data_IF_442696101507
#
_entry.id   IF_442696101507
#
_cell.length_a   1.000
_cell.length_b   1.000
_cell.length_c   1.000
_cell.angle_alpha   90.00
_cell.angle_beta   90.00
_cell.angle_gamma   90.00
#
_symmetry.space_group_name_H-M   'P 1'
#
loop_
_entity.id
_entity.type
_entity.pdbx_description
1 polymer ?
#
# COMPACT_ATOMS: atom_id res chain seq x y z
N UNK A 1 -12.77 57.39 56.25
CA UNK A 1 -14.42 56.87 56.07
C UNK A 1 -14.26 55.46 55.64
N UNK A 2 -14.66 54.17 56.57
CA UNK A 2 -14.63 52.58 56.35
C UNK A 2 -14.04 51.69 55.16
N UNK A 3 -13.78 50.74 55.31
CA UNK A 3 -13.88 49.69 57.07
C UNK A 3 -13.12 48.71 56.09
N UNK A 4 -12.73 47.98 57.03
CA UNK A 4 -11.74 46.26 56.99
C UNK A 4 -13.08 45.41 56.79
N UNK A 5 -12.84 44.97 55.64
CA UNK A 5 -13.24 43.23 55.82
C UNK A 5 -12.90 42.46 54.61
N UNK A 6 -12.44 41.27 55.68
CA UNK A 6 -12.12 39.96 55.55
C UNK A 6 -12.68 39.23 55.05
N UNK A 7 -12.37 38.31 53.76
CA UNK A 7 -12.87 37.53 52.68
C UNK A 7 -11.54 36.08 52.64
N UNK A 8 -12.03 35.53 53.36
CA UNK A 8 -11.49 33.96 53.03
C UNK A 8 -11.05 33.67 51.46
N UNK A 9 -9.80 33.60 51.39
CA UNK A 9 -9.60 32.69 49.90
C UNK A 9 -9.76 31.36 50.31
N UNK A 10 -10.55 30.69 50.38
CA UNK A 10 -10.20 29.05 50.56
C UNK A 10 -9.29 28.45 49.81
N UNK A 11 -8.49 28.00 50.66
CA UNK A 11 -7.40 27.12 49.71
C UNK A 11 -8.31 25.85 48.80
N UNK A 12 -7.99 26.34 47.51
CA UNK A 12 -7.78 25.11 46.51
C UNK A 12 -7.49 23.97 46.63
N UNK A 13 -7.64 23.09 47.22
CA UNK A 13 -6.65 22.31 47.52
C UNK A 13 -7.13 21.00 46.34
N UNK A 14 -5.84 21.34 45.09
CA UNK A 14 -6.52 21.14 43.39
C UNK A 14 -6.02 19.85 44.05
N UNK A 15 -6.44 18.34 44.32
CA UNK A 15 -6.63 17.04 43.89
C UNK A 15 -6.01 17.00 42.54
N UNK A 16 -4.83 16.50 42.47
CA UNK A 16 -4.35 16.19 41.07
C UNK A 16 -4.84 14.42 41.17
N UNK A 17 -5.41 14.11 40.66
CA UNK A 17 -6.02 12.61 40.24
C UNK A 17 -4.87 11.93 39.45
N UNK A 18 -4.87 10.70 40.18
CA UNK A 18 -3.34 10.05 39.84
C UNK A 18 -3.24 10.09 38.26
N UNK A 19 -2.11 10.29 37.66
CA UNK A 19 -1.80 9.36 36.09
C UNK A 19 -1.58 8.31 36.02
N UNK A 20 -2.58 7.08 36.50
CA UNK A 20 -2.71 5.80 36.46
C UNK A 20 -4.27 5.48 35.48
N UNK A 21 -4.92 6.15 35.13
CA UNK A 21 -5.28 5.91 34.01
C UNK A 21 -5.55 6.69 32.95
N UNK A 22 -4.97 6.34 31.88
CA UNK A 22 -4.56 6.25 30.00
C UNK A 22 -5.48 5.12 29.57
N UNK A 23 -6.60 5.45 30.15
CA UNK A 23 -7.90 5.10 29.44
C UNK A 23 -7.52 5.29 28.06
N UNK A 24 -7.20 4.45 27.55
CA UNK A 24 -7.06 4.72 25.59
C UNK A 24 -8.62 5.65 25.21
N UNK A 25 -8.41 6.85 25.35
CA UNK A 25 -9.69 7.36 24.72
C UNK A 25 -10.61 6.46 23.60
N UNK A 26 -11.27 5.50 23.64
CA UNK A 26 -11.93 4.99 22.97
C UNK A 26 -13.38 6.14 22.08
N UNK A 27 -12.45 6.93 21.57
CA UNK A 27 -13.14 7.50 20.51
C UNK A 27 -13.97 6.76 19.28
N UNK A 28 -15.00 7.06 19.27
CA UNK A 28 -15.78 6.08 17.84
C UNK A 28 -15.03 6.48 16.90
N UNK A 29 -14.54 7.80 16.60
CA UNK A 29 -14.14 8.61 15.67
C UNK A 29 -12.84 7.60 15.31
N UNK A 30 -11.98 7.12 16.09
CA UNK A 30 -10.63 6.53 16.00
C UNK A 30 -10.81 5.36 15.62
N UNK A 31 -11.96 4.68 15.71
CA UNK A 31 -12.18 3.42 15.10
C UNK A 31 -12.58 3.04 13.75
N UNK A 32 -12.83 4.28 13.24
CA UNK A 32 -13.35 4.34 11.85
C UNK A 32 -12.23 4.32 10.46
N UNK A 33 -10.90 3.34 11.09
CA UNK A 33 -10.06 3.71 9.51
C UNK A 33 -8.79 2.83 10.12
N UNK A 34 -9.19 1.47 10.93
CA UNK A 34 -8.49 0.77 11.02
C UNK A 34 -9.91 -0.67 10.04
N UNK A 35 -9.57 -0.38 9.14
CA UNK A 35 -10.01 -1.62 8.27
C UNK A 35 -8.88 -2.58 8.40
N UNK A 36 -9.62 -3.44 9.70
CA UNK A 36 -8.90 -4.54 10.11
C UNK A 36 -9.34 -5.71 8.82
N UNK A 37 -7.98 -5.77 8.64
CA UNK A 37 -7.67 -7.08 7.61
C UNK A 37 -7.51 -8.27 8.93
N UNK A 38 -8.64 -8.60 9.23
CA UNK A 38 -9.11 -10.11 9.53
C UNK A 38 -9.21 -10.77 8.30
N UNK A 39 -8.78 -10.97 7.47
CA UNK A 39 -9.04 -12.43 6.35
C UNK A 39 -8.60 -13.44 7.53
N UNK A 40 -9.72 -14.34 7.63
CA UNK A 40 -9.84 -15.24 8.55
C UNK A 40 -9.09 -16.05 6.96
N UNK A 41 -7.99 -16.29 7.47
CA UNK A 41 -7.01 -16.72 6.57
C UNK A 41 -7.85 -18.28 6.63
N UNK A 42 -7.84 -18.31 5.21
CA UNK A 42 -8.44 -19.26 4.90
C UNK A 42 -7.46 -20.55 4.87
N UNK A 43 -7.77 -21.49 5.82
CA UNK A 43 -7.11 -23.09 6.23
C UNK A 43 -6.67 -23.80 4.77
N UNK A 44 -7.29 -23.25 3.70
CA UNK A 44 -6.96 -23.82 2.62
C UNK A 44 -6.66 -22.88 1.88
N UNK A 45 -4.90 -23.34 1.31
CA UNK A 45 -4.51 -22.37 0.39
C UNK A 45 -6.00 -22.27 -0.69
N UNK A 46 -5.05 -20.60 -1.84
CA UNK A 46 -5.77 -20.82 -2.36
C UNK A 46 -5.15 -21.15 -4.03
N UNK A 47 -3.64 -21.64 -4.00
CA UNK A 47 -2.58 -22.25 -5.25
C UNK A 47 -2.80 -23.87 -4.24
N UNK A 48 -2.74 -24.53 -5.36
CA UNK A 48 -2.11 -25.77 -5.09
C UNK A 48 -0.11 -26.23 -4.73
N UNK A 49 0.25 -26.46 -4.01
CA UNK A 49 1.82 -27.66 -4.23
C UNK A 49 2.39 -26.72 -5.71
N UNK A 50 2.10 -27.88 -6.22
CA UNK A 50 1.76 -27.78 -7.60
C UNK A 50 2.23 -26.18 -8.51
N UNK A 51 1.30 -25.52 -8.16
CA UNK A 51 0.73 -24.16 -9.17
C UNK A 51 1.75 -23.66 -8.87
N UNK A 52 2.27 -23.52 -7.28
CA UNK A 52 3.00 -22.51 -6.21
C UNK A 52 4.41 -22.72 -6.86
N UNK A 53 5.06 -23.85 -7.38
CA UNK A 53 6.42 -24.54 -7.66
C UNK A 53 6.50 -24.08 -9.19
N UNK A 54 5.21 -24.10 -10.04
CA UNK A 54 5.67 -23.95 -11.53
C UNK A 54 5.76 -22.33 -11.52
N UNK A 55 4.78 -21.31 -10.78
CA UNK A 55 4.78 -20.09 -10.77
C UNK A 55 6.47 -19.64 -10.02
N UNK A 56 6.81 -19.99 -8.83
CA UNK A 56 8.01 -19.35 -8.66
C UNK A 56 9.64 -20.10 -9.63
N UNK A 57 9.69 -20.92 -10.17
CA UNK A 57 10.85 -22.42 -11.71
C UNK A 57 9.73 -20.98 -12.79
N UNK A 58 8.68 -20.34 -12.68
CA UNK A 58 8.47 -19.74 -14.58
C UNK A 58 9.05 -18.16 -14.18
N UNK A 59 8.94 -17.32 -12.70
CA UNK A 59 9.03 -16.42 -12.58
C UNK A 59 10.77 -15.94 -12.26
N UNK A 60 11.61 -17.39 -11.82
CA UNK A 60 13.03 -17.16 -12.29
C UNK A 60 13.55 -17.26 -13.44
N UNK A 61 13.08 -17.91 -14.27
CA UNK A 61 13.19 -18.21 -15.72
C UNK A 61 13.16 -16.80 -16.75
N UNK A 62 11.76 -16.20 -16.01
CA UNK A 62 11.24 -14.89 -16.52
C UNK A 62 12.28 -13.91 -16.40
N UNK A 63 12.88 -13.53 -14.78
CA UNK A 63 13.76 -12.83 -14.38
C UNK A 63 15.23 -12.98 -14.99
N UNK A 64 15.71 -14.20 -14.93
CA UNK A 64 17.10 -14.08 -15.82
C UNK A 64 17.03 -13.66 -17.32
N UNK A 65 15.76 -13.85 -17.87
CA UNK A 65 15.71 -13.57 -19.40
C UNK A 65 15.63 -11.37 -19.18
N UNK A 66 14.53 -10.86 -18.12
CA UNK A 66 14.74 -9.71 -18.45
C UNK A 66 16.08 -9.14 -18.07
N UNK A 67 17.08 -9.44 -17.15
CA UNK A 67 18.03 -8.91 -16.89
C UNK A 67 19.56 -9.08 -17.99
N UNK A 68 18.82 -9.81 -19.24
CA UNK A 68 19.69 -10.04 -20.45
C UNK A 68 19.60 -8.86 -21.43
N UNK A 69 18.24 -8.35 -21.38
CA UNK A 69 17.42 -7.39 -22.07
C UNK A 69 17.53 -6.04 -21.20
N UNK A 70 17.71 -5.79 -19.67
CA UNK A 70 18.22 -4.85 -19.34
C UNK A 70 16.31 -4.39 -19.14
N UNK A 71 15.39 -4.86 -18.64
CA UNK A 71 14.00 -4.58 -19.10
C UNK A 71 13.21 -4.93 -17.70
N UNK A 72 12.43 -4.61 -16.99
CA UNK A 72 11.76 -4.96 -16.39
C UNK A 72 10.24 -5.86 -16.51
N UNK A 73 9.60 -6.74 -15.77
CA UNK A 73 8.26 -7.73 -16.34
C UNK A 73 7.11 -5.96 -16.50
N UNK A 74 7.21 -5.12 -15.66
CA UNK A 74 6.41 -4.42 -15.83
C UNK A 74 6.23 -3.27 -16.74
N UNK A 75 7.16 -3.10 -17.76
CA UNK A 75 7.84 -2.38 -19.05
C UNK A 75 6.83 -3.64 -20.10
N UNK A 76 6.57 -4.51 -20.39
CA UNK A 76 5.57 -5.32 -21.02
C UNK A 76 4.08 -5.53 -20.73
N UNK A 77 3.90 -5.41 -19.53
CA UNK A 77 2.50 -5.50 -19.17
C UNK A 77 2.02 -3.94 -19.22
N UNK A 78 2.94 -2.66 -18.84
CA UNK A 78 2.39 -1.30 -19.07
C UNK A 78 2.06 -1.48 -20.74
N UNK A 79 2.81 -2.03 -21.58
CA UNK A 79 3.18 -1.63 -23.19
C UNK A 79 1.70 -2.21 -23.59
N UNK A 80 1.35 -3.86 -23.59
CA UNK A 80 0.06 -4.59 -23.57
C UNK A 80 -1.50 -3.93 -23.16
N UNK A 81 -1.27 -2.89 -21.83
CA UNK A 81 -2.49 -2.01 -21.42
C UNK A 81 -2.34 -1.38 -22.43
N UNK A 82 -1.32 -0.59 -22.73
CA UNK A 82 -1.60 0.27 -23.46
C UNK A 82 -1.72 0.32 -24.62
N UNK A 83 -1.12 -0.72 -25.56
CA UNK A 83 -1.73 -1.44 -26.86
C UNK A 83 -3.38 -2.01 -26.52
N UNK A 84 -4.07 -2.23 -25.86
CA UNK A 84 -5.12 -2.50 -25.13
C UNK A 84 -6.38 -1.42 -24.90
N UNK A 85 -5.84 -0.65 -24.76
CA UNK A 85 -6.53 0.77 -23.87
C UNK A 85 -5.55 2.14 -24.10
N UNK A 86 -5.88 2.47 -24.89
CA UNK A 86 -4.49 4.15 -25.67
C UNK A 86 -5.30 4.95 -24.72
N UNK A 87 -6.12 4.96 -23.78
CA UNK A 87 -6.59 5.86 -23.00
C UNK A 87 -6.23 5.94 -22.16
N UNK A 88 -5.70 5.07 -21.73
CA UNK A 88 -4.78 4.98 -20.06
C UNK A 88 -3.64 5.73 -20.29
N UNK A 89 -2.90 6.43 -21.49
CA UNK A 89 -1.76 6.75 -21.69
C UNK A 89 -1.61 8.29 -21.01
N UNK A 90 -2.95 9.04 -20.99
CA UNK A 90 -3.09 10.39 -20.22
C UNK A 90 -2.96 9.79 -18.81
N UNK A 91 -3.63 8.98 -18.27
CA UNK A 91 -3.74 8.89 -16.53
C UNK A 91 -1.96 8.45 -16.27
N UNK A 92 -0.94 7.99 -17.22
CA UNK A 92 0.29 7.60 -16.80
C UNK A 92 1.29 9.41 -17.18
N UNK A 93 0.91 9.93 -17.86
CA UNK A 93 1.11 11.53 -18.79
C UNK A 93 2.46 10.41 -19.56
N UNK A 94 1.84 9.90 -21.01
CA UNK A 94 2.51 9.70 -22.14
C UNK A 94 2.01 8.84 -23.43
N UNK A 95 0.87 10.51 -22.86
CA UNK A 95 0.02 10.45 -24.39
C UNK A 95 0.89 11.05 -25.38
N UNK A 96 2.06 11.81 -24.96
CA UNK A 96 2.90 12.36 -26.83
C UNK A 96 4.18 11.40 -26.74
N UNK A 97 3.72 10.02 -26.55
CA UNK A 97 4.54 8.93 -26.52
C UNK A 97 4.51 7.69 -27.88
N UNK A 98 4.64 7.70 -29.00
CA UNK A 98 4.04 7.05 -29.37
C UNK A 98 3.78 5.62 -29.10
N UNK A 99 5.39 5.57 -28.25
CA UNK A 99 5.56 4.01 -28.19
C UNK A 99 6.02 4.04 -26.09
N UNK A 100 6.46 3.19 -25.79
CA UNK A 100 6.73 3.20 -24.53
C UNK A 100 8.32 3.11 -24.36
N UNK A 101 9.06 2.41 -25.48
CA UNK A 101 10.27 2.89 -25.91
C UNK A 101 11.00 4.32 -26.45
N UNK A 102 10.09 4.95 -26.95
CA UNK A 102 10.31 6.77 -26.69
C UNK A 102 10.44 7.41 -25.65
N UNK A 103 9.71 6.84 -24.58
CA UNK A 103 9.61 7.62 -23.06
C UNK A 103 11.10 7.85 -22.58
N UNK A 104 11.09 8.69 -22.15
CA UNK A 104 12.74 9.33 -21.55
C UNK A 104 13.21 8.46 -20.14
N UNK A 105 14.06 8.24 -19.94
CA UNK A 105 14.44 7.53 -18.91
C UNK A 105 14.11 8.09 -17.44
N UNK A 106 14.30 9.23 -17.74
CA UNK A 106 13.72 10.01 -16.45
C UNK A 106 12.83 9.72 -15.89
N UNK A 107 11.40 9.52 -17.06
CA UNK A 107 9.97 9.65 -17.02
C UNK A 107 9.19 8.67 -15.54
N UNK A 108 8.77 9.07 -14.46
CA UNK A 108 8.13 8.51 -13.62
C UNK A 108 7.29 7.20 -13.68
N UNK A 109 7.13 6.89 -15.05
CA UNK A 109 6.41 5.95 -15.69
C UNK A 109 7.55 4.11 -15.55
N UNK A 110 8.89 4.47 -15.34
CA UNK A 110 9.36 3.68 -15.30
C UNK A 110 9.87 3.33 -13.75
N UNK A 111 9.91 4.08 -13.00
CA UNK A 111 9.50 3.93 -11.44
C UNK A 111 8.21 3.09 -11.07
N UNK A 112 7.17 3.43 -11.61
CA UNK A 112 5.48 2.66 -11.51
C UNK A 112 5.96 0.87 -12.20
N UNK A 113 6.54 1.14 -13.28
CA UNK A 113 6.81 -0.46 -13.85
C UNK A 113 7.24 -0.85 -12.82
N UNK A 114 9.04 -0.59 -12.14
CA UNK A 114 9.51 -1.56 -11.89
C UNK A 114 8.67 -1.81 -10.23
N UNK A 115 7.84 -0.60 -9.89
CA UNK A 115 7.41 -0.94 -8.64
C UNK A 115 5.92 -2.14 -8.67
N UNK A 116 5.54 -2.13 -9.68
CA UNK A 116 4.45 -2.88 -10.41
C UNK A 116 5.50 -4.63 -10.54
N UNK A 117 6.46 -4.39 -10.89
CA UNK A 117 7.51 -5.97 -10.93
C UNK A 117 7.69 -6.24 -9.45
N UNK A 118 8.40 -5.27 -8.77
CA UNK A 118 8.53 -5.41 -7.25
C UNK A 118 7.73 -6.13 -6.51
N UNK A 119 6.55 -5.69 -6.95
CA UNK A 119 4.89 -6.02 -5.87
C UNK A 119 4.99 -7.46 -6.22
N UNK A 120 5.28 -7.93 -7.77
CA UNK A 120 4.99 -9.29 -8.39
C UNK A 120 5.80 -10.42 -7.65
N UNK A 121 7.35 -9.77 -7.58
CA UNK A 121 8.44 -10.53 -7.36
C UNK A 121 8.12 -10.76 -5.87
N UNK A 122 7.89 -9.82 -4.97
CA UNK A 122 7.10 -10.13 -3.80
C UNK A 122 6.11 -11.05 -3.44
N UNK A 123 5.02 -11.10 -4.73
CA UNK A 123 3.80 -11.84 -4.25
C UNK A 123 4.73 -13.43 -5.00
N UNK A 124 5.50 -13.90 -5.61
CA UNK A 124 6.04 -15.12 -6.17
C UNK A 124 6.92 -15.52 -4.69
N UNK A 125 7.27 -14.65 -4.36
CA UNK A 125 8.33 -14.79 -3.21
C UNK A 125 7.50 -15.78 -1.56
N UNK A 126 6.11 -15.08 -1.75
CA UNK A 126 5.47 -15.34 -0.72
C UNK A 126 4.07 -16.01 -1.56
N UNK A 127 4.38 -17.13 -2.63
CA UNK A 127 2.74 -17.47 -2.70
C UNK A 127 2.46 -18.94 -2.40
N UNK A 128 3.20 -18.92 -1.05
CA UNK A 128 2.42 -20.12 -0.09
C UNK A 128 1.48 -19.70 1.38
N UNK A 129 1.67 -17.68 0.96
CA UNK A 129 1.41 -17.05 1.89
C UNK A 129 1.08 -15.99 1.71
N UNK A 130 0.10 -15.76 0.72
CA UNK A 130 -0.67 -14.33 -0.48
C UNK A 130 -1.25 -13.70 0.98
N UNK A 131 -2.41 -14.24 1.57
CA UNK A 131 -3.28 -13.68 2.49
C UNK A 131 -2.64 -12.78 3.71
N UNK A 132 -1.49 -14.07 4.00
CA UNK A 132 -1.20 -13.01 5.31
C UNK A 132 0.07 -12.04 4.55
N UNK A 133 0.68 -12.45 4.42
CA UNK A 133 1.82 -11.66 3.74
C UNK A 133 2.02 -10.60 2.38
N UNK A 134 1.08 -10.67 1.64
CA UNK A 134 1.02 -10.11 0.22
C UNK A 134 -0.27 -8.80 0.52
N UNK A 135 -1.33 -9.80 0.79
CA UNK A 135 -2.57 -8.72 0.92
C UNK A 135 -2.72 -7.50 1.88
N UNK A 136 -1.92 -7.08 2.81
CA UNK A 136 -1.41 -6.17 3.37
C UNK A 136 -0.79 -5.23 2.40
N UNK A 137 0.08 -5.29 1.38
CA UNK A 137 1.20 -4.69 0.99
C UNK A 137 -0.06 -4.28 -0.71
N UNK A 138 -0.76 -5.30 -1.41
CA UNK A 138 -1.82 -5.16 -1.78
C UNK A 138 -3.05 -3.88 -1.35
N UNK A 139 -3.57 -4.15 -0.50
CA UNK A 139 -4.27 -3.65 -0.13
C UNK A 139 -3.98 -1.87 -0.21
N UNK A 140 -2.66 -1.29 1.25
CA UNK A 140 -2.00 -0.33 0.80
C UNK A 140 -1.84 0.25 -0.80
N UNK A 141 -1.10 -0.55 -1.57
CA UNK A 141 -1.01 -0.01 -2.85
C UNK A 141 -2.56 0.16 -4.05
N UNK A 142 -3.45 -0.86 -3.61
CA UNK A 142 -5.18 -0.31 -4.06
C UNK A 142 -5.70 1.12 -3.42
N UNK A 143 -5.29 1.07 -2.21
CA UNK A 143 -6.18 2.67 -1.26
C UNK A 143 -4.87 3.84 -2.17
N UNK A 144 -3.77 3.93 -2.91
CA UNK A 144 -3.28 4.40 -3.78
C UNK A 144 -4.02 5.23 -4.83
N UNK A 145 -4.47 4.04 -5.40
CA UNK A 145 -4.71 3.83 -6.97
C UNK A 145 -6.12 4.82 -7.04
N UNK A 146 -7.81 4.17 -5.51
CA UNK A 146 -8.76 4.83 -5.03
C UNK A 146 -8.29 6.42 -5.11
N UNK A 147 -7.43 7.18 -5.09
CA UNK A 147 -7.48 8.30 -4.75
C UNK A 147 -7.37 9.24 -6.53
N UNK A 148 -6.97 8.26 -7.49
CA UNK A 148 -6.85 8.44 -8.67
C UNK A 148 -8.31 8.35 -9.53
N UNK A 149 -9.23 7.60 -9.00
CA UNK A 149 -10.62 7.44 -9.80
C UNK A 149 -11.33 8.33 -9.49
N UNK A 150 -11.65 9.53 -9.16
CA UNK A 150 -12.33 10.50 -8.78
C UNK A 150 -11.66 11.85 -9.63
#
# INVERSE_FOLDING_TARGET
>A
MRSFETGHVSDVEVTMKPLKDRSRSMSPLKQLKTYSFRSIASEESILSEIQQKLIRQSWQTITGKLEVIEQCFGFFVYRRVFERNPSLKQVFHVEEYDSLESVPEEHSIFRQMRLFTNLISLAVRHVDELDTEIAPAVFRYGQRHYKFAV
#
